data_IF_333568971608
#
_entry.id   IF_333568971608
#
_cell.length_a   1.000
_cell.length_b   1.000
_cell.length_c   1.000
_cell.angle_alpha   90.00
_cell.angle_beta   90.00
_cell.angle_gamma   90.00
#
_symmetry.space_group_name_H-M   'P 1'
#
loop_
_entity.id
_entity.type
_entity.pdbx_description
1 polymer ?
#
# COMPACT_ATOMS: atom_id res chain seq x y z
N UNK A 1 -8.31 -2.53 -26.52
CA UNK A 1 -7.79 -2.22 -25.22
C UNK A 1 -8.62 -3.75 -24.56
N UNK A 2 -7.25 -4.39 -24.38
CA UNK A 2 -7.24 -5.49 -23.19
C UNK A 2 -7.96 -5.24 -21.58
N UNK A 3 -9.53 -5.00 -21.50
CA UNK A 3 -10.01 -4.77 -20.25
C UNK A 3 -9.11 -6.19 -19.38
N UNK A 4 -8.18 -6.10 -18.69
CA UNK A 4 -7.78 -7.60 -18.15
C UNK A 4 -8.05 -7.57 -16.87
N UNK A 5 -9.03 -6.37 -16.01
CA UNK A 5 -9.39 -6.36 -14.68
C UNK A 5 -10.09 -6.07 -14.76
N UNK A 6 -11.59 -6.33 -15.66
CA UNK A 6 -12.77 -5.96 -15.95
C UNK A 6 -13.63 -6.55 -14.85
N UNK A 7 -14.46 -6.49 -13.85
CA UNK A 7 -14.70 -6.72 -12.82
C UNK A 7 -14.46 -6.87 -11.76
N UNK A 8 -13.10 -6.77 -11.39
CA UNK A 8 -12.13 -6.74 -10.25
C UNK A 8 -12.02 -4.94 -9.63
N UNK A 9 -12.40 -5.39 -8.17
CA UNK A 9 -12.32 -4.55 -7.05
C UNK A 9 -11.14 -4.45 -6.59
N UNK A 10 -10.04 -3.23 -6.60
CA UNK A 10 -8.36 -3.49 -6.57
C UNK A 10 -8.56 -2.41 -5.16
N UNK A 11 -8.05 -2.99 -4.00
CA UNK A 11 -7.67 -1.99 -2.95
C UNK A 11 -6.11 -1.90 -3.57
N UNK A 12 -5.49 -0.10 -3.88
CA UNK A 12 -4.30 -0.25 -3.46
C UNK A 12 -3.59 1.00 -2.23
N UNK A 13 -2.68 0.69 -1.67
CA UNK A 13 -2.60 1.10 -0.60
C UNK A 13 -1.43 2.40 -0.54
N UNK A 14 -1.69 3.27 -0.25
CA UNK A 14 -0.99 4.59 -0.22
C UNK A 14 -0.54 5.07 -1.38
N UNK A 15 -2.21 4.87 -1.93
CA UNK A 15 -2.33 5.29 -3.21
C UNK A 15 -1.50 6.75 -3.95
N UNK A 16 -1.29 7.63 -3.16
CA UNK A 16 -0.74 8.63 -3.38
C UNK A 16 0.59 9.12 -3.58
N UNK A 17 1.16 7.77 -3.06
CA UNK A 17 2.92 8.05 -2.98
C UNK A 17 3.25 7.04 -3.92
N UNK A 18 4.75 6.99 -4.64
CA UNK A 18 5.42 6.07 -5.14
C UNK A 18 4.60 5.85 -6.39
N UNK A 19 4.73 4.22 -6.51
CA UNK A 19 3.49 4.14 -7.87
C UNK A 19 2.39 4.54 -7.53
N UNK A 20 1.72 4.09 -6.47
CA UNK A 20 0.23 4.77 -6.32
C UNK A 20 -0.72 5.25 -7.67
N UNK A 21 -0.26 6.52 -7.98
CA UNK A 21 -1.16 7.09 -9.18
C UNK A 21 -1.10 6.76 -10.33
N UNK A 22 0.10 6.52 -10.60
CA UNK A 22 0.04 5.42 -12.05
C UNK A 22 -0.69 4.27 -11.70
N UNK A 23 -0.47 3.61 -10.95
CA UNK A 23 -1.03 2.06 -10.69
C UNK A 23 -2.71 2.65 -10.51
N UNK A 24 -3.22 3.39 -9.68
CA UNK A 24 -4.58 3.95 -10.04
C UNK A 24 -5.07 4.08 -11.42
N UNK A 25 -4.34 4.69 -12.06
CA UNK A 25 -5.03 5.31 -13.27
C UNK A 25 -4.55 3.97 -14.09
N UNK A 26 -3.58 3.37 -14.33
CA UNK A 26 -3.93 1.97 -15.31
C UNK A 26 -4.91 0.82 -14.89
N UNK A 27 -4.83 0.82 -13.29
CA UNK A 27 -5.54 -0.43 -13.44
C UNK A 27 -7.44 0.14 -13.45
N UNK A 28 -7.54 1.51 -13.24
CA UNK A 28 -8.45 2.10 -13.93
C UNK A 28 -9.06 1.92 -15.42
N UNK A 29 -7.81 2.05 -16.47
CA UNK A 29 -7.75 2.09 -17.65
C UNK A 29 -8.22 0.72 -18.33
N UNK A 30 -7.38 -0.40 -17.29
CA UNK A 30 -7.83 -1.75 -17.53
C UNK A 30 -8.71 -2.71 -16.69
N UNK A 31 -9.91 -1.68 -16.51
CA UNK A 31 -11.39 -1.69 -16.19
C UNK A 31 -11.50 -2.20 -14.42
N UNK A 32 -10.16 -1.81 -13.79
CA UNK A 32 -10.51 -2.30 -12.68
C UNK A 32 -11.77 -1.51 -11.56
N UNK A 33 -12.18 -1.58 -10.73
CA UNK A 33 -13.03 -0.70 -9.75
C UNK A 33 -11.64 -0.61 -8.55
N UNK A 34 -11.14 0.60 -8.67
CA UNK A 34 -10.06 0.76 -7.82
C UNK A 34 -10.60 1.39 -6.68
N UNK A 35 -10.32 1.11 -5.52
CA UNK A 35 -10.20 1.21 -3.75
C UNK A 35 -9.33 1.92 -3.33
N UNK A 36 -8.83 3.25 -3.70
CA UNK A 36 -7.35 3.95 -3.38
C UNK A 36 -7.59 4.55 -1.39
N UNK A 37 -6.23 4.03 -0.87
CA UNK A 37 -5.92 4.38 0.54
C UNK A 37 -4.63 5.59 -0.04
N UNK A 38 -5.25 6.33 0.98
CA UNK A 38 -3.76 7.52 1.34
C UNK A 38 -3.51 7.66 2.71
N UNK A 39 -4.10 6.11 3.20
CA UNK A 39 -3.64 6.18 4.90
C UNK A 39 -2.38 5.56 5.40
N UNK A 40 -1.77 6.20 6.07
CA UNK A 40 -0.27 5.71 7.03
C UNK A 40 -0.84 4.48 7.57
N UNK A 41 -0.14 3.61 7.35
CA UNK A 41 0.02 2.07 8.01
C UNK A 41 0.93 1.54 8.94
N UNK A 42 1.62 2.79 9.63
CA UNK A 42 3.17 2.19 10.96
C UNK A 42 1.84 1.82 11.86
N UNK A 43 0.49 2.37 12.27
CA UNK A 43 0.02 2.00 13.62
C UNK A 43 -0.50 0.35 13.29
N UNK A 44 -0.70 0.04 14.56
CA UNK A 44 -0.79 -1.91 14.65
C UNK A 44 -2.00 -2.14 13.82
N UNK A 45 -3.00 -1.42 13.79
CA UNK A 45 -4.51 -1.81 13.58
C UNK A 45 -5.06 -0.97 12.10
N UNK A 46 -4.12 -0.41 11.49
CA UNK A 46 -3.96 0.63 10.06
C UNK A 46 -4.57 -0.45 8.89
N UNK A 47 -3.42 -1.47 9.21
CA UNK A 47 -3.77 -2.27 8.07
C UNK A 47 -5.42 -3.19 7.85
N UNK A 48 -6.11 -3.18 9.45
CA UNK A 48 -7.23 -3.63 9.35
C UNK A 48 -8.13 -2.48 8.89
N UNK A 49 -8.16 -1.36 9.44
CA UNK A 49 -9.10 -0.35 8.89
C UNK A 49 -8.98 0.10 7.62
N UNK A 50 -8.32 0.09 6.99
CA UNK A 50 -7.83 0.44 5.61
C UNK A 50 -8.28 -0.75 5.15
N UNK A 51 -8.70 -2.26 5.08
CA UNK A 51 -8.95 -3.26 4.12
C UNK A 51 -10.61 -2.99 4.86
N UNK A 52 -11.01 -2.98 6.38
CA UNK A 52 -12.59 -3.27 6.65
C UNK A 52 -13.23 -1.51 5.83
N UNK A 53 -12.37 -0.84 5.93
CA UNK A 53 -13.07 0.40 4.67
C UNK A 53 -13.43 -0.02 3.32
N UNK A 54 -12.46 -1.02 2.57
CA UNK A 54 -12.50 -1.21 1.46
C UNK A 54 -13.12 -2.24 1.56
N UNK A 55 -14.12 -3.10 2.30
CA UNK A 55 -15.19 -3.54 1.99
C UNK A 55 -14.49 -5.18 1.21
N UNK A 56 -15.72 -5.64 0.25
CA UNK A 56 -14.77 -6.93 -0.35
C UNK A 56 -14.20 -6.37 -1.29
N UNK A 57 -12.75 -7.51 -1.70
CA UNK A 57 -11.73 -6.81 -2.80
C UNK A 57 -11.49 -8.02 -3.31
N UNK A 58 -10.93 -8.21 -4.87
CA UNK A 58 -10.39 -8.93 -5.59
C UNK A 58 -9.02 -9.71 -5.28
N UNK A 59 -8.58 -8.31 -5.15
CA UNK A 59 -6.99 -8.03 -5.39
C UNK A 59 -6.64 -7.07 -4.37
N UNK A 60 -6.03 -7.26 -3.62
CA UNK A 60 -4.85 -6.29 -2.49
C UNK A 60 -3.28 -5.94 -3.29
N UNK A 61 -3.37 -4.97 -3.71
CA UNK A 61 -2.15 -3.83 -4.16
C UNK A 61 -1.27 -3.52 -2.78
N UNK A 62 -0.29 -4.04 -2.58
CA UNK A 62 0.48 -3.56 -1.34
C UNK A 62 1.44 -2.75 -1.81
N UNK A 63 1.24 -1.47 -1.86
CA UNK A 63 1.71 -0.53 -2.96
C UNK A 63 2.46 0.44 -1.22
N UNK A 64 3.90 -0.28 -0.80
CA UNK A 64 4.55 0.46 0.71
C UNK A 64 5.20 1.59 0.18
N UNK A 65 4.85 3.08 0.55
CA UNK A 65 5.62 3.80 0.29
C UNK A 65 6.29 4.58 1.52
N UNK A 66 7.94 5.39 1.79
CA UNK A 66 8.51 6.25 2.64
C UNK A 66 9.45 6.69 1.96
N UNK A 67 10.04 8.18 2.30
CA UNK A 67 10.81 8.32 1.93
C UNK A 67 12.06 8.26 2.09
N UNK A 68 12.53 7.26 1.28
CA UNK A 68 14.31 6.41 1.13
C UNK A 68 14.90 7.78 2.06
N UNK A 69 15.74 7.31 3.84
CA UNK A 69 16.72 8.14 4.14
C UNK A 69 17.73 8.33 3.30
N UNK A 70 18.58 8.87 3.18
CA UNK A 70 19.87 9.05 2.91
C UNK A 70 20.78 8.88 3.80
N UNK A 71 20.51 8.82 5.14
CA UNK A 71 22.33 8.46 5.94
C UNK A 71 23.29 7.44 5.72
N UNK A 72 24.18 7.84 5.40
CA UNK A 72 25.46 6.83 5.33
C UNK A 72 25.12 5.21 6.60
N UNK A 73 24.92 4.22 5.46
CA UNK A 73 25.03 3.08 6.21
C UNK A 73 25.60 2.80 7.57
N UNK A 74 26.79 3.54 8.23
CA UNK A 74 27.35 3.48 9.18
C UNK A 74 27.10 4.14 10.28
N UNK A 75 25.74 5.47 9.99
CA UNK A 75 25.72 6.24 10.58
C UNK A 75 23.75 5.52 11.02
N UNK A 76 23.21 5.21 10.46
CA UNK A 76 22.08 4.49 10.39
C UNK A 76 21.74 4.29 11.91
N UNK A 77 21.07 5.08 12.65
CA UNK A 77 20.51 4.77 13.62
C UNK A 77 19.41 3.64 13.91
N UNK A 78 19.49 2.93 15.24
CA UNK A 78 18.46 1.93 15.90
C UNK A 78 17.54 2.67 14.94
N UNK A 79 16.78 3.36 15.44
CA UNK A 79 15.10 4.44 15.17
C UNK A 79 15.20 4.40 13.84
N UNK A 80 15.96 4.98 12.99
CA UNK A 80 15.94 5.26 11.32
C UNK A 80 15.45 3.65 11.56
N UNK A 81 16.17 2.68 11.46
CA UNK A 81 16.54 1.31 10.81
C UNK A 81 14.70 0.85 11.18
N UNK A 82 14.35 0.91 11.97
CA UNK A 82 12.80 0.26 12.96
C UNK A 82 11.81 1.11 12.44
N UNK A 83 12.05 2.60 11.90
CA UNK A 83 11.21 3.46 11.06
C UNK A 83 10.71 2.72 9.50
N UNK A 84 12.19 2.62 9.40
CA UNK A 84 11.74 2.01 7.53
C UNK A 84 10.77 1.09 7.95
N UNK A 85 11.74 -0.16 8.89
CA UNK A 85 10.78 -1.45 8.82
C UNK A 85 9.38 -1.35 9.67
N UNK A 86 8.90 -0.53 10.57
CA UNK A 86 7.72 -0.49 10.49
C UNK A 86 6.59 0.43 9.68
N UNK A 87 7.40 1.41 8.40
CA UNK A 87 6.77 1.88 7.33
C UNK A 87 6.28 0.51 6.29
N UNK A 88 7.57 -0.09 5.92
CA UNK A 88 7.70 -0.63 4.86
C UNK A 88 7.33 -2.57 5.17
N UNK A 89 7.84 -2.85 6.07
CA UNK A 89 7.84 -4.38 6.38
C UNK A 89 6.28 -4.94 7.18
N UNK A 90 6.14 -3.88 8.28
CA UNK A 90 5.60 -4.89 9.60
C UNK A 90 4.11 -4.36 8.96
N UNK A 91 3.49 -3.74 7.83
CA UNK A 91 2.60 -3.34 7.79
C UNK A 91 1.93 -4.52 6.40
N UNK A 92 3.12 -5.29 5.68
CA UNK A 92 2.38 -6.00 4.54
C UNK A 92 2.02 -7.41 5.54
N UNK A 93 2.29 -8.00 6.49
CA UNK A 93 1.37 -8.89 6.89
C UNK A 93 0.45 -8.76 7.71
N UNK A 94 0.65 -7.58 8.41
CA UNK A 94 -1.20 -7.45 8.58
C UNK A 94 -1.73 -6.82 8.03
N UNK A 95 -1.90 -6.59 6.57
CA UNK A 95 -2.73 -5.93 5.73
C UNK A 95 -2.92 -7.19 4.94
N UNK A 96 -2.02 -8.28 4.61
CA UNK A 96 -2.72 -9.62 3.96
C UNK A 96 -3.41 -10.60 4.86
N UNK A 97 -3.29 -10.77 6.40
CA UNK A 97 -4.04 -10.93 7.37
C UNK A 97 -5.79 -10.59 7.27
N UNK A 98 -5.93 -8.92 7.01
CA UNK A 98 -6.80 -8.68 7.02
C UNK A 98 -7.68 -8.36 6.25
N UNK A 99 -6.95 -9.13 4.93
CA UNK A 99 -7.88 -8.90 3.55
C UNK A 99 -8.28 -10.38 3.06
#
# INVERSE_FOLDING_TARGET
MENALAGKRVLITQADAFMGPALCEVFAEQGAEVVASADELVAPDAAARVVEAAGQIDVLLVNLALKAPSTPAVDVTDDEWRDVFAALVDPLPRLVRAA
#
